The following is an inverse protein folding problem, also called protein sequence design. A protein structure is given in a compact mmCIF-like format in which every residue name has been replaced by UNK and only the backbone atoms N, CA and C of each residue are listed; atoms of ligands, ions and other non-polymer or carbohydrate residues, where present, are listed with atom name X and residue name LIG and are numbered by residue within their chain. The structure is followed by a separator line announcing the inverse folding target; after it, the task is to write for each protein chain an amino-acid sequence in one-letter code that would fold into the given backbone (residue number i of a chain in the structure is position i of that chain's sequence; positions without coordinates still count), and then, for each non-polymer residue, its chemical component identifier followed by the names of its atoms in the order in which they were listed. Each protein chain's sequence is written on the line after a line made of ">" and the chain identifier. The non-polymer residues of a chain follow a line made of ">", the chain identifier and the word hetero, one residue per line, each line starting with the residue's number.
data_IF_095928630234
#
_entry.id   IF_095928630234
#
_cell.length_a   1.000
_cell.length_b   1.000
_cell.length_c   1.000
_cell.angle_alpha   90.00
_cell.angle_beta   90.00
_cell.angle_gamma   90.00
#
_symmetry.space_group_name_H-M   'P 1'
#
loop_
_entity.id
_entity.type
_entity.pdbx_description
1 polymer ?
#
# COMPACT_ATOMS: atom_id res chain seq x y z
N UNK A 1 8.51 5.35 17.49
CA UNK A 1 7.10 4.02 17.16
C UNK A 1 7.66 2.84 16.84
N UNK A 2 7.71 2.24 17.86
CA UNK A 2 8.23 0.78 17.97
C UNK A 2 7.44 0.17 16.30
N UNK A 3 8.33 0.02 15.22
CA UNK A 3 8.02 -0.05 13.63
C UNK A 3 7.69 -1.47 13.63
N UNK A 4 6.81 -2.36 14.22
CA UNK A 4 6.11 -3.60 14.00
C UNK A 4 5.94 -4.05 12.88
N UNK A 5 5.79 -3.16 12.04
CA UNK A 5 5.83 -3.90 10.45
C UNK A 5 6.56 -4.19 9.84
N UNK A 6 8.54 -3.18 10.17
CA UNK A 6 9.40 -3.28 9.78
C UNK A 6 9.69 -4.53 10.47
N UNK A 7 9.43 -5.36 11.48
CA UNK A 7 10.19 -6.07 12.30
C UNK A 7 9.26 -7.40 12.13
N UNK A 8 7.75 -7.07 10.60
CA UNK A 8 7.23 -8.35 10.81
C UNK A 8 7.66 -9.17 9.64
N UNK A 9 7.57 -11.01 9.75
CA UNK A 9 8.21 -11.67 8.70
C UNK A 9 7.43 -11.87 7.64
N UNK A 10 7.40 -12.36 6.45
CA UNK A 10 6.80 -12.08 5.53
C UNK A 10 5.46 -13.53 5.33
N UNK A 11 5.65 -14.23 6.52
CA UNK A 11 4.46 -15.30 6.73
C UNK A 11 3.36 -14.34 7.60
N UNK A 12 3.46 -13.68 8.26
CA UNK A 12 2.91 -12.89 9.45
C UNK A 12 1.47 -11.79 8.24
N UNK A 13 2.71 -10.84 7.25
CA UNK A 13 1.99 -10.38 6.56
C UNK A 13 1.07 -11.13 5.70
N UNK A 14 1.48 -12.35 5.13
CA UNK A 14 0.63 -13.33 3.97
C UNK A 14 -0.47 -14.08 5.06
N UNK A 15 -0.57 -14.02 6.42
CA UNK A 15 -1.31 -14.69 6.80
C UNK A 15 -2.81 -13.92 6.81
N UNK A 16 -1.82 -12.08 7.41
CA UNK A 16 -3.07 -11.14 7.73
C UNK A 16 -3.96 -10.72 6.23
N UNK A 17 -3.32 -10.94 5.17
CA UNK A 17 -3.93 -11.08 3.50
C UNK A 17 -4.35 -11.72 3.31
N UNK A 18 -4.29 -13.35 3.44
CA UNK A 18 -4.70 -14.22 2.84
C UNK A 18 -6.25 -14.10 4.29
N UNK A 19 -5.91 -14.02 5.42
CA UNK A 19 -6.95 -14.29 5.76
C UNK A 19 -8.17 -13.03 5.62
N UNK A 20 -7.98 -11.99 5.19
CA UNK A 20 -8.56 -10.93 4.57
C UNK A 20 -9.15 -11.44 3.14
N UNK A 21 -8.41 -11.55 2.11
CA UNK A 21 -9.22 -12.38 1.16
C UNK A 21 -10.16 -13.62 1.20
N UNK A 22 -9.58 -14.64 1.89
CA UNK A 22 -10.52 -15.54 2.26
C UNK A 22 -12.33 -15.13 3.05
N UNK A 23 -11.52 -14.61 3.93
CA UNK A 23 -13.12 -13.73 4.75
C UNK A 23 -14.23 -12.65 3.86
N UNK A 24 -13.13 -12.23 2.94
CA UNK A 24 -14.25 -11.69 1.38
C UNK A 24 -14.70 -12.10 0.90
N UNK A 25 -14.45 -13.64 0.39
CA UNK A 25 -14.51 -14.38 -0.32
C UNK A 25 -16.40 -15.16 0.03
N UNK A 26 -16.34 -15.33 1.81
CA UNK A 26 -17.12 -15.71 2.11
C UNK A 26 -18.48 -15.02 2.78
N UNK A 27 -18.19 -13.67 2.81
CA UNK A 27 -19.05 -12.87 3.51
C UNK A 27 -19.67 -12.01 2.28
N UNK A 28 -20.28 -13.01 1.30
CA UNK A 28 -20.72 -12.51 0.12
C UNK A 28 -22.99 -11.83 0.09
N UNK A 29 -23.37 -12.01 1.11
CA UNK A 29 -24.77 -11.70 1.45
C UNK A 29 -24.77 -9.71 1.31
N UNK A 30 -25.64 -9.43 1.20
CA UNK A 30 -25.97 -7.95 1.43
C UNK A 30 -26.38 -7.76 2.77
N UNK A 31 -26.10 -8.32 3.94
CA UNK A 31 -26.15 -7.77 5.11
C UNK A 31 -25.17 -6.86 5.45
N UNK A 32 -25.82 -6.29 6.29
CA UNK A 32 -25.07 -4.83 7.04
C UNK A 32 -23.54 -5.25 7.67
N UNK A 33 -23.99 -7.05 8.00
CA UNK A 33 -22.68 -7.14 8.58
C UNK A 33 -21.48 -7.43 7.87
N UNK A 34 -21.85 -8.32 6.33
CA UNK A 34 -20.87 -8.54 5.07
C UNK A 34 -20.24 -7.16 4.72
N UNK A 35 -21.22 -6.20 4.23
CA UNK A 35 -20.81 -4.77 4.15
C UNK A 35 -19.57 -4.49 4.89
N UNK A 36 -20.05 -4.09 6.45
CA UNK A 36 -18.65 -4.12 7.05
C UNK A 36 -17.50 -4.61 7.72
N UNK A 37 -17.60 -6.17 7.08
CA UNK A 37 -16.66 -7.29 7.20
C UNK A 37 -15.86 -6.04 6.04
N UNK A 38 -16.09 -6.23 4.42
CA UNK A 38 -15.79 -6.06 3.19
C UNK A 38 -14.98 -4.52 3.77
N UNK A 39 -15.57 -3.98 4.41
CA UNK A 39 -15.21 -1.98 4.59
C UNK A 39 -13.51 -2.57 5.29
N UNK A 40 -14.17 -3.09 6.56
CA UNK A 40 -12.64 -3.06 7.45
C UNK A 40 -11.72 -3.57 6.61
N UNK A 41 -11.70 -4.90 5.66
CA UNK A 41 -10.95 -5.53 5.01
C UNK A 41 -10.43 -4.66 4.14
N UNK A 42 -11.04 -3.93 3.42
CA UNK A 42 -10.15 -2.76 2.05
C UNK A 42 -9.33 -2.28 3.09
N UNK A 43 -10.30 -1.26 4.08
CA UNK A 43 -9.42 -0.37 4.72
C UNK A 43 -8.32 -1.28 5.63
N UNK A 44 -8.08 -2.10 5.83
CA UNK A 44 -6.93 -2.49 6.33
C UNK A 44 -5.63 -2.85 5.32
N UNK A 45 -6.33 -3.41 4.06
CA UNK A 45 -5.17 -3.25 3.01
C UNK A 45 -4.78 -2.32 2.67
N UNK A 46 -5.80 -1.58 1.91
CA UNK A 46 -5.11 0.24 1.85
C UNK A 46 -4.66 0.84 2.67
N UNK A 47 -4.85 0.70 4.29
CA UNK A 47 -4.03 0.80 5.37
C UNK A 47 -3.29 0.03 5.42
N UNK A 48 -2.36 -0.84 4.87
CA UNK A 48 -1.01 -1.57 4.98
C UNK A 48 -0.34 -1.12 4.16
N UNK A 49 -0.78 -0.58 2.82
CA UNK A 49 0.15 -0.22 1.71
C UNK A 49 0.48 1.24 2.10
N UNK A 50 -0.68 2.34 3.10
CA UNK A 50 -0.43 3.75 3.58
C UNK A 50 0.63 3.85 4.68
N UNK A 51 0.43 2.69 5.23
CA UNK A 51 1.99 2.54 6.59
C UNK A 51 2.96 1.78 6.26
N UNK A 52 2.95 1.45 4.65
CA UNK A 52 4.44 0.58 4.45
C UNK A 52 4.89 2.05 3.92
N UNK A 53 4.40 2.81 2.92
CA UNK A 53 4.50 3.89 2.20
C UNK A 53 5.30 4.76 3.43
N UNK A 54 4.12 5.37 4.07
CA UNK A 54 5.18 5.95 5.07
C UNK A 54 6.40 5.66 6.16
N UNK A 55 6.40 4.43 6.37
CA UNK A 55 7.18 3.96 7.43
C UNK A 55 8.37 4.33 6.19
N UNK A 56 8.52 3.62 4.97
CA UNK A 56 9.45 3.55 4.17
C UNK A 56 9.81 5.32 3.57
N UNK A 57 9.09 6.34 3.72
CA UNK A 57 9.55 7.60 3.65
C UNK A 57 10.09 8.05 4.42
N UNK A 58 9.79 7.69 5.97
CA UNK A 58 10.79 8.10 7.34
C UNK A 58 12.54 8.00 7.22
N UNK A 59 12.92 6.82 6.38
CA UNK A 59 14.28 6.38 5.85
C UNK A 59 14.66 6.68 4.79
N UNK A 60 13.75 7.92 4.31
CA UNK A 60 14.58 8.15 2.73
C UNK A 60 15.45 8.79 2.75
N UNK A 61 16.79 8.36 1.90
CA UNK A 61 18.38 9.77 1.74
C UNK A 61 17.18 10.94 1.70
N UNK A 62 18.10 11.87 1.95
CA UNK A 62 17.34 13.29 2.40
C UNK A 62 17.79 14.16 0.95
N UNK A 63 18.73 13.52 0.22
CA UNK A 63 18.91 13.81 -1.00
C UNK A 63 17.83 13.60 -2.31
N UNK A 64 16.90 12.59 -1.76
CA UNK A 64 15.37 12.19 -2.76
C UNK A 64 14.26 12.80 -2.05
N UNK A 65 13.76 13.89 -2.76
CA UNK A 65 12.52 14.53 -2.51
C UNK A 65 11.39 13.64 -2.77
N UNK A 66 10.30 12.92 -1.96
CA UNK A 66 8.93 12.38 -2.41
C UNK A 66 7.92 13.07 -1.86
N UNK A 67 6.68 13.10 -2.17
CA UNK A 67 5.13 13.71 -1.82
C UNK A 67 4.57 12.73 -0.83
N UNK A 68 4.81 12.43 0.34
CA UNK A 68 4.15 11.39 1.26
C UNK A 68 2.83 12.22 1.01
N UNK A 69 1.98 13.32 1.46
CA UNK A 69 0.98 13.97 1.65
C UNK A 69 0.34 13.21 0.51
N UNK A 70 0.39 13.94 -0.89
CA UNK A 70 -0.20 13.71 -1.85
C UNK A 70 -0.36 11.64 -1.99
N UNK A 71 0.33 10.68 -1.67
CA UNK A 71 0.44 9.65 -1.57
C UNK A 71 -0.49 9.21 -0.51
N UNK A 72 -0.46 9.97 0.71
CA UNK A 72 -1.79 9.61 1.94
C UNK A 72 -3.08 9.93 1.54
N UNK A 73 -2.98 11.38 0.90
CA UNK A 73 -4.37 11.56 0.22
C UNK A 73 -4.87 11.01 -1.20
N UNK A 74 -4.00 10.18 -1.85
CA UNK A 74 -4.67 8.89 -2.93
C UNK A 74 -5.37 8.27 -1.90
N UNK A 75 -4.40 7.20 -0.89
CA UNK A 75 -4.65 6.47 -0.42
C UNK A 75 -6.01 6.43 0.77
N UNK A 76 -6.28 7.90 1.37
CA UNK A 76 -7.66 8.18 1.59
C UNK A 76 -8.53 8.23 0.87
N UNK A 77 -8.63 9.14 -0.46
CA UNK A 77 -9.05 9.02 -1.51
C UNK A 77 -9.84 7.79 -2.23
N UNK A 78 -8.80 6.51 -2.22
CA UNK A 78 -9.11 5.42 -2.64
C UNK A 78 -10.79 4.93 -1.23
N UNK A 79 -10.29 4.74 -0.35
CA UNK A 79 -11.32 4.72 1.13
C UNK A 79 -12.53 5.31 1.30
N UNK A 80 -12.24 6.43 0.76
CA UNK A 80 -13.64 7.88 0.96
C UNK A 80 -14.75 7.51 -0.38
N UNK A 81 -13.84 6.83 -1.50
CA UNK A 81 -14.43 6.41 -2.37
C UNK A 81 -15.17 5.33 -2.74
N UNK A 82 -14.22 4.14 -2.10
CA UNK A 82 -15.16 3.00 -1.81
C UNK A 82 -16.63 3.24 -0.70
N UNK A 83 -15.99 3.86 -0.07
CA UNK A 83 -17.65 3.86 1.67
C UNK A 83 -18.10 4.62 0.87
N UNK A 84 -18.23 5.30 -0.08
CA UNK A 84 -19.24 6.12 -0.90
C UNK A 84 -19.83 5.42 -1.64
N UNK A 85 -19.29 4.76 -2.58
CA UNK A 85 -20.00 3.40 -3.15
C UNK A 85 -20.70 2.31 -2.69
N UNK A 86 -20.24 1.85 -1.57
CA UNK A 86 -21.04 1.36 -0.70
C UNK A 86 -22.05 1.73 0.40
N UNK A 87 -22.13 3.08 0.50
CA UNK A 87 -23.33 3.48 1.21
C UNK A 87 -24.40 4.20 0.18
N UNK A 88 -24.09 4.95 -0.42
CA UNK A 88 -24.81 5.49 -1.32
C UNK A 88 -25.31 5.30 -2.17
N UNK A 89 -24.81 3.85 -2.81
CA UNK A 89 -25.07 3.15 -4.14
C UNK A 89 -25.37 1.58 -3.94
N UNK A 90 -25.06 1.30 -2.87
CA UNK A 90 -25.58 -0.34 -2.54
C UNK A 90 -24.24 -1.00 -2.96
N UNK A 91 -22.96 -0.68 -3.40
CA UNK A 91 -21.76 -1.43 -4.06
C UNK A 91 -22.72 -1.45 -5.67
N UNK A 92 -23.24 -0.80 -6.20
CA UNK A 92 -23.74 -0.97 -8.14
C UNK A 92 -23.98 0.53 -8.32
N UNK A 93 -22.68 1.14 -8.87
CA UNK A 93 -22.85 1.72 -9.33
C UNK A 93 -22.38 1.91 -10.62
N UNK A 94 -23.55 2.50 -11.86
CA UNK A 94 -23.32 2.61 -13.59
C UNK A 94 -22.31 3.94 -13.62
N UNK A 95 -21.12 3.46 -14.40
CA UNK A 95 -20.66 4.67 -14.47
C UNK A 95 -20.79 4.93 -16.20
N UNK A 96 -21.67 6.38 -16.53
CA UNK A 96 -21.56 6.56 -17.73
C UNK A 96 -21.57 7.98 -18.07
N UNK A 97 -20.84 8.43 -19.70
CA UNK A 97 -20.19 9.97 -19.22
C UNK A 97 -19.11 10.54 -18.53
N UNK A 98 -19.30 11.56 -18.63
CA UNK A 98 -18.47 13.10 -18.06
C UNK A 98 -18.21 12.28 -16.20
N UNK A 99 -19.39 11.38 -15.83
CA UNK A 99 -19.10 10.56 -14.34
C UNK A 99 -18.16 9.72 -14.47
N UNK A 100 -17.47 9.00 -15.29
CA UNK A 100 -16.45 8.58 -15.89
C UNK A 100 -15.02 9.00 -15.45
N UNK A 101 -14.79 10.69 -15.79
CA UNK A 101 -13.84 11.16 -15.25
C UNK A 101 -12.73 11.33 -13.89
N UNK A 102 -13.92 11.46 -12.93
CA UNK A 102 -13.11 10.97 -11.47
C UNK A 102 -12.76 9.48 -11.95
N UNK A 103 -13.49 8.44 -12.14
CA UNK A 103 -12.87 7.12 -12.13
C UNK A 103 -11.72 7.00 -12.66
N UNK A 104 -11.10 7.93 -13.80
CA UNK A 104 -9.51 7.55 -14.59
C UNK A 104 -8.57 7.89 -13.42
N UNK A 105 -8.93 9.00 -12.11
CA UNK A 105 -8.40 9.27 -11.07
C UNK A 105 -8.11 7.80 -10.03
N UNK A 106 -9.50 7.44 -10.13
CA UNK A 106 -8.99 6.05 -9.00
C UNK A 106 -8.16 5.22 -9.62
N UNK A 107 -8.33 5.25 -10.97
CA UNK A 107 -6.91 4.28 -11.78
C UNK A 107 -5.62 4.61 -11.21
N UNK A 108 -5.10 5.69 -11.51
CA UNK A 108 -4.19 6.44 -10.98
C UNK A 108 -3.61 6.51 -9.43
N UNK A 109 -4.58 6.90 -9.12
CA UNK A 109 -4.60 6.23 -7.31
C UNK A 109 -4.41 5.24 -6.53
N UNK A 110 -4.98 3.85 -7.77
CA UNK A 110 -4.50 2.48 -7.32
C UNK A 110 -3.12 2.43 -7.99
N UNK A 111 -2.89 2.79 -8.78
CA UNK A 111 -1.56 2.89 -9.36
C UNK A 111 -0.48 3.18 -8.43
N UNK A 112 -0.70 4.34 -8.15
CA UNK A 112 0.40 5.27 -7.50
C UNK A 112 0.49 4.37 -6.21
N UNK A 113 -0.67 3.49 -5.22
CA UNK A 113 -0.58 2.84 -4.13
C UNK A 113 0.57 1.86 -3.86
N UNK A 114 0.83 1.10 -5.27
CA UNK A 114 2.01 0.70 -5.69
C UNK A 114 3.22 1.06 -5.72
N UNK A 115 3.07 1.78 -6.75
CA UNK A 115 3.71 2.47 -7.39
C UNK A 115 5.18 3.68 -6.05
N UNK A 116 3.84 4.27 -5.34
CA UNK A 116 5.23 5.08 -4.47
C UNK A 116 6.11 4.46 -3.22
N UNK A 117 5.60 2.87 -2.53
CA UNK A 117 6.20 1.88 -1.74
C UNK A 117 7.28 1.53 -2.22
N UNK A 118 7.11 1.34 -3.79
CA UNK A 118 8.15 0.63 -4.45
C UNK A 118 9.55 1.13 -5.25
N UNK A 119 9.13 2.70 -5.33
CA UNK A 119 9.75 3.69 -5.34
C UNK A 119 10.99 4.19 -4.34
N UNK A 120 10.32 4.50 -3.15
CA UNK A 120 10.79 4.62 -2.11
C UNK A 120 11.77 3.02 -1.34
N UNK A 121 10.89 2.02 -1.67
CA UNK A 121 12.19 0.99 -1.43
C UNK A 121 13.47 0.56 -1.98
N UNK A 122 13.00 1.17 -3.74
CA UNK A 122 14.86 0.81 -3.97
C UNK A 122 15.43 1.93 -4.41
N UNK A 123 14.80 3.19 -3.88
CA UNK A 123 15.44 5.03 -3.17
C UNK A 123 16.41 4.54 -2.20
N UNK A 124 15.71 4.21 -1.15
CA UNK A 124 16.39 3.58 0.30
C UNK A 124 17.96 2.36 0.12
N UNK A 125 17.26 1.50 -0.91
CA UNK A 125 18.37 0.66 -1.03
C UNK A 125 19.55 0.72 -2.00
N UNK A 126 19.08 1.86 -3.17
CA UNK A 126 20.02 2.37 -3.61
C UNK A 126 21.04 3.60 -3.53
N UNK A 127 19.92 4.32 -2.67
CA UNK A 127 20.51 5.71 -2.02
C UNK A 127 20.48 6.68 -3.26
N UNK A 128 19.36 6.54 -4.36
CA UNK A 128 19.14 7.43 -5.42
C UNK A 128 17.53 7.05 -5.77
N UNK A 129 17.78 8.21 -6.55
CA UNK A 129 15.95 8.45 -7.17
C UNK A 129 15.72 7.34 -8.46
N UNK A 130 14.88 6.23 -8.23
CA UNK A 130 15.83 5.28 -9.29
C UNK A 130 14.21 5.62 -10.68
N UNK A 131 14.76 5.20 -12.02
CA UNK A 131 13.96 5.14 -12.92
C UNK A 131 13.40 4.47 -13.06
N UNK A 132 12.31 3.85 -13.96
CA UNK A 132 11.05 3.12 -13.87
C UNK A 132 11.19 1.87 -14.23
N UNK A 133 12.37 1.41 -14.77
CA UNK A 133 13.00 0.16 -15.31
C UNK A 133 13.56 -0.44 -13.96
N UNK A 134 13.97 0.47 -12.76
CA UNK A 134 14.63 -0.34 -11.24
C UNK A 134 13.36 -0.50 -10.64
N UNK A 135 12.62 0.24 -10.61
CA UNK A 135 11.19 -0.06 -9.66
C UNK A 135 10.10 -0.73 -10.18
N UNK A 136 9.92 -0.91 -11.10
CA UNK A 136 9.04 -1.45 -12.17
C UNK A 136 9.15 -3.21 -11.63
N UNK A 137 9.55 -3.96 -11.63
CA UNK A 137 9.49 -5.22 -11.36
C UNK A 137 8.82 -4.92 -9.53
N UNK A 138 9.73 -4.25 -8.45
CA UNK A 138 9.30 -4.22 -7.44
C UNK A 138 7.80 -3.74 -7.47
N UNK A 139 7.36 -2.55 -8.12
CA UNK A 139 5.95 -2.51 -8.26
C UNK A 139 5.19 -3.34 -8.69
N UNK A 140 5.16 -4.19 -9.40
CA UNK A 140 4.80 -5.80 -10.03
C UNK A 140 4.57 -6.68 -8.70
N UNK A 141 5.87 -6.51 -8.21
CA UNK A 141 5.39 -7.51 -6.93
C UNK A 141 4.82 -6.86 -5.79
N UNK A 142 4.69 -5.82 -5.30
CA UNK A 142 3.49 -5.39 -4.47
C UNK A 142 2.34 -5.33 -5.12
N UNK A 143 2.24 -5.67 -6.60
CA UNK A 143 0.56 -5.69 -7.19
C UNK A 143 0.00 -6.85 -7.31
N UNK A 144 1.12 -8.07 -7.51
CA UNK A 144 0.84 -9.49 -7.41
C UNK A 144 0.97 -9.99 -6.20
N UNK A 145 -0.05 -9.69 -5.48
CA UNK A 145 0.04 -10.43 -4.19
C UNK A 145 -0.62 -11.62 -4.12
N UNK A 146 -1.06 -12.96 -3.43
CA UNK A 146 0.12 -12.41 -2.29
C UNK A 146 1.58 -12.87 -2.46
N UNK A 147 1.81 -12.86 -3.25
CA UNK A 147 3.65 -13.97 -3.96
C UNK A 147 4.81 -12.85 -3.66
N UNK A 148 3.89 -11.50 -4.01
CA UNK A 148 4.63 -10.29 -3.53
C UNK A 148 5.17 -10.13 -2.37
N UNK A 149 4.79 -10.01 -1.80
CA UNK A 149 5.19 -10.19 -0.22
C UNK A 149 6.37 -11.20 0.45
N UNK A 150 6.52 -12.14 0.00
CA UNK A 150 7.98 -13.12 -0.17
C UNK A 150 9.19 -12.56 -0.65
N UNK A 151 8.95 -12.04 -1.38
CA UNK A 151 10.45 -10.54 -1.83
C UNK A 151 10.55 -9.35 -1.31
N UNK A 152 9.31 -8.86 -0.76
CA UNK A 152 8.76 -7.63 -0.49
C UNK A 152 9.81 -7.58 1.06
N UNK A 153 9.00 -8.23 1.91
CA UNK A 153 9.26 -8.12 3.21
C UNK A 153 10.52 -8.41 3.84
N UNK A 154 11.07 -9.78 2.98
CA UNK A 154 12.72 -9.74 3.40
C UNK A 154 13.48 -8.71 2.88
N UNK A 155 13.29 -7.34 2.06
CA UNK A 155 13.74 -6.26 1.57
C UNK A 155 13.84 -5.41 2.84
N UNK A 156 12.74 -5.23 3.00
CA UNK A 156 12.38 -4.47 4.22
C UNK A 156 13.24 -4.81 5.64
N UNK A 157 13.22 -5.84 5.73
CA UNK A 157 13.85 -6.48 6.82
C UNK A 157 15.10 -6.09 7.17
N UNK A 158 15.65 -6.29 5.76
CA UNK A 158 17.27 -6.08 5.76
C UNK A 158 17.52 -4.46 5.60
N UNK A 159 17.05 -3.89 5.10
CA UNK A 159 16.36 -1.95 5.35
C UNK A 159 16.57 -1.83 7.12
N UNK A 160 15.36 -2.33 7.56
CA UNK A 160 15.02 -2.43 8.61
C UNK A 160 16.73 -2.66 10.16
N UNK A 161 17.54 -3.93 9.70
CA UNK A 161 18.64 -4.23 10.88
C UNK A 161 19.36 -3.56 10.09
N UNK A 162 20.02 -2.82 8.49
CA UNK A 162 21.08 -1.65 8.60
C UNK A 162 20.35 -0.62 8.77
N UNK A 163 19.91 -0.21 9.07
CA UNK A 163 19.18 1.24 9.79
C UNK A 163 20.13 0.99 11.57
N UNK A 164 19.07 -0.24 12.13
CA UNK A 164 19.70 -0.45 13.69
C UNK A 164 21.45 -0.54 13.84
N UNK A 165 21.81 -1.01 12.57
CA UNK A 165 23.70 -1.31 12.63
C UNK A 165 24.44 0.48 12.63
N UNK A 166 23.55 1.23 11.89
CA UNK A 166 24.09 2.56 11.81
C UNK A 166 24.66 2.62 10.49
N UNK A 167 24.43 1.76 9.40
CA UNK A 167 25.19 1.13 7.84
C UNK A 167 24.49 1.96 6.56
N UNK A 168 23.55 2.66 7.04
CA UNK A 168 22.82 3.55 6.24
C UNK A 168 22.68 4.99 6.23
N UNK A 169 22.73 6.16 5.22
CA UNK A 169 22.99 7.25 5.53
C UNK A 169 21.38 7.72 5.51
N UNK A 170 20.59 7.83 6.37
CA UNK A 170 19.05 7.91 6.61
C UNK A 170 18.95 9.30 7.54
N UNK A 171 17.96 10.21 7.50
CA UNK A 171 17.50 11.22 8.49
C UNK A 171 16.97 10.75 10.00
N UNK A 172 18.34 10.86 10.79
CA UNK A 172 17.76 10.48 12.20
C UNK A 172 17.02 11.39 12.70
N UNK A 173 15.51 11.12 13.54
CA UNK A 173 14.88 11.74 14.56
C UNK A 173 15.41 12.28 15.89
#
# INVERSE_FOLDING_TARGET
>A
MDNLLLKAKHWQVFIFLVAIYFISTYCKDNSLASVAVFSILLVGYIGWYALLGNSLYMYLPKKIECNSTWFLVDAFLLIAFYGTIMILFDGNLQVNGVVAIPFFYLFFAIAHLFWFPAVLLISIESGSRPVFSQYAGTMLQLFFWPIGIWFIQPRINKIYNAIQANTLDYPRP
#
